data_IF_751656858032
#
_entry.id   IF_751656858032
#
_cell.length_a   1.000
_cell.length_b   1.000
_cell.length_c   1.000
_cell.angle_alpha   90.00
_cell.angle_beta   90.00
_cell.angle_gamma   90.00
#
_symmetry.space_group_name_H-M   'P 1'
#
loop_
_entity.id
_entity.type
_entity.pdbx_description
1 polymer ?
#
# COMPACT_ATOMS: atom_id res chain seq x y z
N UNK A 1 -20.47 -6.90 5.34
CA UNK A 1 -19.22 -7.18 5.91
C UNK A 1 -18.94 -6.88 6.98
N UNK A 2 -18.64 -7.93 7.45
CA UNK A 2 -17.68 -7.13 9.01
C UNK A 2 -16.31 -6.81 8.95
N UNK A 3 -16.51 -5.22 8.46
CA UNK A 3 -14.82 -5.06 9.00
C UNK A 3 -13.95 -4.94 10.39
N UNK A 4 -12.58 -4.83 10.19
CA UNK A 4 -11.87 -5.00 11.24
C UNK A 4 -11.41 -3.06 11.37
N UNK A 5 -11.72 -2.29 12.28
CA UNK A 5 -11.15 -0.75 11.85
C UNK A 5 -11.60 -0.35 10.70
N UNK A 6 -12.50 -0.47 9.96
CA UNK A 6 -12.70 0.33 9.23
C UNK A 6 -12.60 0.00 7.91
N UNK A 7 -11.37 -1.15 7.72
CA UNK A 7 -11.15 -1.96 6.75
C UNK A 7 -11.77 -3.30 6.35
N UNK A 8 -11.90 -3.76 5.35
CA UNK A 8 -12.35 -5.02 4.92
C UNK A 8 -11.19 -5.86 5.68
N UNK A 9 -11.94 -7.10 5.91
CA UNK A 9 -10.37 -8.23 6.40
C UNK A 9 -9.60 -8.39 5.80
N UNK A 10 -8.80 -9.11 6.53
CA UNK A 10 -7.16 -9.62 5.48
C UNK A 10 -7.87 -10.84 4.33
N UNK A 11 -7.39 -10.19 3.22
CA UNK A 11 -8.16 -11.52 2.26
C UNK A 11 -9.43 -11.18 1.67
N UNK A 12 -10.45 -10.40 2.70
CA UNK A 12 -12.00 -9.89 1.95
C UNK A 12 -11.76 -8.72 1.02
N UNK A 13 -13.07 -9.28 0.28
CA UNK A 13 -13.02 -8.08 -1.34
C UNK A 13 -14.48 -6.79 -0.71
N UNK A 14 -13.95 -6.41 -1.09
CA UNK A 14 -15.21 -5.44 -0.21
C UNK A 14 -15.54 -4.20 -1.83
N UNK A 15 -16.78 -3.76 -1.55
CA UNK A 15 -17.35 -3.14 -3.06
C UNK A 15 -18.31 -1.82 -2.45
N UNK A 16 -17.87 -1.81 -1.23
CA UNK A 16 -19.19 -0.50 -0.26
C UNK A 16 -18.36 0.30 0.03
N UNK A 17 -16.66 -0.04 0.19
CA UNK A 17 -15.64 1.21 0.86
C UNK A 17 -15.33 1.95 -0.40
N UNK A 18 -14.91 1.55 -1.53
CA UNK A 18 -14.71 2.25 -2.42
C UNK A 18 -15.75 1.98 -4.09
N UNK A 19 -16.27 2.79 -4.80
CA UNK A 19 -16.87 2.41 -6.18
C UNK A 19 -16.01 1.37 -6.74
N UNK A 20 -14.92 1.28 -6.45
CA UNK A 20 -14.33 0.10 -6.92
C UNK A 20 -14.02 -1.22 -6.30
N UNK A 21 -13.35 -2.26 -6.57
CA UNK A 21 -13.32 -3.67 -5.42
C UNK A 21 -11.80 -3.46 -4.89
N UNK A 22 -11.95 -3.51 -4.25
CA UNK A 22 -10.70 -3.34 -2.97
C UNK A 22 -10.28 -4.46 -1.58
N UNK A 23 -9.24 -4.85 -1.36
CA UNK A 23 -9.00 -6.02 -0.90
C UNK A 23 -7.90 -5.53 0.06
N UNK A 24 -8.17 -6.00 1.33
CA UNK A 24 -7.24 -5.55 2.27
C UNK A 24 -5.78 -6.58 2.01
N UNK A 25 -4.73 -6.59 2.07
CA UNK A 25 -3.38 -7.57 2.13
C UNK A 25 -2.61 -7.26 3.35
N UNK A 26 -1.79 -8.14 3.19
CA UNK A 26 -0.28 -7.85 3.95
C UNK A 26 0.46 -7.28 3.09
N UNK A 27 1.18 -6.23 4.13
CA UNK A 27 2.34 -5.81 3.02
C UNK A 27 3.92 -6.88 2.86
N UNK A 28 4.09 -6.48 1.55
CA UNK A 28 5.05 -8.11 1.59
C UNK A 28 6.46 -7.43 2.38
N UNK A 29 7.23 -8.75 2.98
CA UNK A 29 8.55 -8.54 3.96
C UNK A 29 9.40 -7.87 3.27
N UNK A 30 9.77 -7.88 1.71
CA UNK A 30 10.79 -6.96 1.25
C UNK A 30 10.56 -5.28 1.40
N UNK A 31 9.33 -5.05 2.02
CA UNK A 31 9.20 -3.27 1.88
C UNK A 31 9.75 -2.49 3.53
N UNK A 32 9.97 -3.46 4.02
CA UNK A 32 10.24 -3.59 5.35
C UNK A 32 11.32 -2.37 5.42
N UNK A 33 12.60 -2.51 4.70
CA UNK A 33 13.46 -1.79 4.38
C UNK A 33 13.62 -0.62 3.62
N UNK A 34 12.22 -0.38 2.97
CA UNK A 34 12.10 0.86 2.33
C UNK A 34 11.78 2.27 2.95
N UNK A 35 12.15 3.34 2.50
CA UNK A 35 11.91 4.41 3.06
C UNK A 35 10.82 4.73 3.86
N UNK A 36 9.86 4.41 3.35
CA UNK A 36 8.56 4.54 3.46
C UNK A 36 8.10 3.87 4.73
N UNK A 37 8.99 2.28 5.43
CA UNK A 37 8.37 1.83 6.69
C UNK A 37 10.06 1.71 7.42
N UNK A 38 10.58 1.95 7.09
CA UNK A 38 12.39 2.21 8.14
C UNK A 38 12.05 3.06 8.88
N UNK A 39 11.66 4.40 8.78
CA UNK A 39 11.52 5.02 9.29
C UNK A 39 10.43 4.52 10.57
N UNK A 40 9.15 4.47 10.50
CA UNK A 40 8.23 3.85 11.42
C UNK A 40 8.64 2.38 11.88
N UNK A 41 9.28 1.65 11.63
CA UNK A 41 10.15 0.48 12.24
C UNK A 41 11.16 0.96 13.45
N UNK A 42 11.98 2.26 12.96
CA UNK A 42 12.77 2.72 13.93
C UNK A 42 12.35 2.95 15.20
N UNK A 43 10.66 3.87 14.79
CA UNK A 43 10.10 4.79 16.10
C UNK A 43 9.00 3.31 16.85
N UNK A 44 9.15 2.33 16.42
CA UNK A 44 8.70 0.74 17.01
C UNK A 44 9.52 0.25 17.91
N UNK A 45 10.81 0.52 17.81
CA UNK A 45 12.32 -0.07 18.19
C UNK A 45 12.33 -1.42 17.54
N UNK A 46 11.88 -1.77 16.63
CA UNK A 46 12.17 -2.82 15.75
C UNK A 46 11.53 -4.08 15.74
N UNK A 47 10.60 -3.39 16.75
CA UNK A 47 8.89 -4.48 16.51
C UNK A 47 7.68 -4.09 15.77
N UNK A 48 7.15 -4.37 15.05
CA UNK A 48 6.69 -3.83 13.92
C UNK A 48 5.42 -4.58 14.19
N UNK A 49 4.41 -3.55 14.25
CA UNK A 49 2.95 -3.85 13.40
C UNK A 49 2.34 -4.42 12.30
N UNK A 50 1.39 -5.60 12.15
CA UNK A 50 0.94 -5.46 11.16
C UNK A 50 0.80 -4.71 9.52
N UNK A 51 1.90 -4.38 9.21
CA UNK A 51 1.05 -3.73 8.22
C UNK A 51 0.44 -4.01 6.92
N UNK A 52 -0.48 -3.64 6.66
CA UNK A 52 -1.70 -3.87 5.94
C UNK A 52 -2.09 -2.61 5.05
N UNK A 53 -2.12 -3.25 3.42
CA UNK A 53 -2.20 -2.29 2.49
C UNK A 53 -3.61 -2.71 1.43
N UNK A 54 -4.29 -1.56 0.94
CA UNK A 54 -5.37 -1.18 0.09
C UNK A 54 -4.90 -1.78 -0.91
N UNK A 55 -5.81 -2.63 -1.90
CA UNK A 55 -5.21 -2.74 -3.05
C UNK A 55 -6.93 -2.49 -3.84
N UNK A 56 -6.51 -2.34 -4.81
CA UNK A 56 -7.85 -1.17 -5.89
C UNK A 56 -7.76 -2.74 -6.90
N UNK A 57 -8.80 -3.34 -7.85
CA UNK A 57 -8.47 -3.88 -8.47
C UNK A 57 -8.07 -3.51 -10.07
N UNK A 58 -7.66 -4.13 -10.97
CA UNK A 58 -7.33 -3.09 -12.37
C UNK A 58 -8.46 -3.87 -12.97
N UNK A 59 -9.26 -3.12 -13.03
CA UNK A 59 -10.88 -3.74 -13.49
C UNK A 59 -11.23 -5.02 -13.38
N UNK A 60 -11.27 -5.59 -14.57
CA UNK A 60 -11.86 -7.37 -14.51
C UNK A 60 -10.75 -8.35 -14.37
N UNK A 61 -9.53 -7.61 -14.04
CA UNK A 61 -8.35 -8.25 -14.36
C UNK A 61 -7.88 -8.86 -13.08
N UNK A 62 -8.78 -8.65 -11.96
CA UNK A 62 -7.96 -9.43 -10.93
C UNK A 62 -7.46 -8.13 -10.11
N UNK A 63 -6.65 -8.38 -8.41
CA UNK A 63 -6.16 -8.23 -8.11
C UNK A 63 -3.93 -8.19 -8.38
N UNK A 64 -3.78 -6.98 -8.38
CA UNK A 64 -1.84 -7.67 -8.14
C UNK A 64 -1.74 -8.35 -7.25
N UNK A 65 -1.07 -9.12 -7.49
CA UNK A 65 -0.29 -10.54 -6.75
C UNK A 65 -1.44 -12.27 -7.18
N UNK A 66 -2.52 -11.16 -7.73
CA UNK A 66 -3.24 -13.12 -7.99
C UNK A 66 -3.22 -13.94 -9.07
N UNK A 67 -3.33 -14.85 -9.21
CA UNK A 67 -2.75 -16.03 -10.13
C UNK A 67 -2.80 -15.66 -11.32
N UNK A 68 -1.38 -15.78 -12.06
CA UNK A 68 -1.52 -15.04 -13.60
C UNK A 68 -0.30 -13.62 -13.34
N UNK A 69 -0.24 -12.93 -11.82
CA UNK A 69 0.39 -11.57 -12.23
C UNK A 69 1.23 -11.73 -12.10
N UNK A 70 2.46 -10.87 -13.19
CA UNK A 70 4.16 -10.55 -13.22
C UNK A 70 4.56 -10.78 -11.68
N UNK A 71 5.45 -12.44 -11.34
CA UNK A 71 5.70 -12.07 -10.02
C UNK A 71 7.48 -11.45 -9.61
N UNK A 72 7.89 -10.48 -10.70
CA UNK A 72 8.89 -10.05 -10.53
C UNK A 72 8.59 -8.49 -10.21
N UNK A 73 7.04 -8.32 -10.39
CA UNK A 73 6.69 -6.95 -9.62
C UNK A 73 5.89 -7.18 -8.10
N UNK A 74 5.50 -8.32 -7.91
CA UNK A 74 5.38 -8.80 -6.55
C UNK A 74 6.33 -8.21 -5.61
N UNK A 75 7.24 -7.92 -5.33
CA UNK A 75 8.24 -7.83 -5.00
C UNK A 75 9.21 -6.06 -4.75
N UNK A 76 7.95 -5.79 -5.89
CA UNK A 76 8.80 -4.01 -6.04
C UNK A 76 7.95 -3.34 -5.67
N UNK A 77 8.37 -2.15 -4.70
CA UNK A 77 7.76 -0.96 -4.69
C UNK A 77 7.61 -0.59 -5.54
N UNK A 78 6.11 0.08 -6.24
CA UNK A 78 6.15 1.55 -7.01
C UNK A 78 7.09 2.49 -6.38
N UNK A 79 7.59 3.12 -6.94
CA UNK A 79 8.33 4.37 -6.35
C UNK A 79 7.34 5.64 -6.46
N UNK A 80 6.85 5.78 -5.12
CA UNK A 80 5.56 6.75 -5.04
C UNK A 80 6.12 8.28 -5.01
N UNK A 81 7.66 8.17 -4.71
CA UNK A 81 8.03 9.53 -5.01
C UNK A 81 7.47 10.08 -5.90
N UNK A 82 6.80 11.16 -6.10
CA UNK A 82 6.23 12.22 -6.61
C UNK A 82 7.31 12.88 -7.26
N UNK A 83 8.17 12.92 -8.33
CA UNK A 83 9.49 14.14 -8.23
C UNK A 83 9.35 15.04 -7.76
N UNK A 84 10.45 15.84 -7.76
CA UNK A 84 10.52 17.34 -6.74
C UNK A 84 9.48 18.77 -7.50
N UNK A 85 9.84 17.98 -9.11
CA UNK A 85 9.36 19.37 -9.93
C UNK A 85 7.88 18.85 -9.91
N UNK A 86 7.14 18.00 -9.52
CA UNK A 86 6.40 17.44 -9.95
C UNK A 86 5.18 17.85 -8.36
N UNK A 87 5.96 17.91 -7.04
CA UNK A 87 4.92 18.18 -5.92
C UNK A 87 4.39 19.58 -6.22
N UNK A 88 2.96 19.19 -5.69
CA UNK A 88 1.74 20.43 -5.42
C UNK A 88 2.38 21.76 -4.67
N UNK A 89 2.25 22.67 -5.12
CA UNK A 89 3.33 23.82 -4.70
C UNK A 89 2.54 23.96 -3.14
N UNK A 90 3.36 24.10 -2.23
CA UNK A 90 2.95 24.40 -0.79
C UNK A 90 3.99 24.79 0.03
N UNK A 91 3.93 25.40 1.10
CA UNK A 91 4.72 25.87 2.09
C UNK A 91 6.07 24.69 2.56
N UNK A 92 5.75 23.36 2.57
CA UNK A 92 7.00 22.67 2.43
C UNK A 92 8.20 22.23 1.38
N UNK A 93 7.11 22.44 -0.04
CA UNK A 93 8.09 22.61 -1.32
C UNK A 93 8.27 24.05 -1.52
N UNK A 94 8.02 25.22 -0.90
CA UNK A 94 8.42 26.40 -0.89
C UNK A 94 9.73 26.53 -1.20
N UNK A 95 10.57 26.01 0.14
CA UNK A 95 12.27 26.13 0.62
C UNK A 95 13.09 25.26 -0.22
N UNK A 96 14.07 26.20 -0.30
CA UNK A 96 14.82 25.97 -0.92
C UNK A 96 15.67 24.62 -0.91
#
# INVERSE_FOLDING_TARGET
>A
MAMEHGLPRLGEVDTELTSLKVKTVRVHGSWHGSPLLRTARAFYGGRLPEYRQLMWAEGSEGFYGDPGFDEELVERQPDLAIPLADHPKCVWTALP
#
